data_IF_750145372506
#
_entry.id   IF_750145372506
#
_cell.length_a   1.000
_cell.length_b   1.000
_cell.length_c   1.000
_cell.angle_alpha   90.00
_cell.angle_beta   90.00
_cell.angle_gamma   90.00
#
_symmetry.space_group_name_H-M   'P 1'
#
loop_
_entity.id
_entity.type
_entity.pdbx_description
1 polymer ?
#
# COMPACT_ATOMS: atom_id res chain seq x y z
N UNK A 1 10.43 -29.66 15.41
CA UNK A 1 10.55 -28.85 14.45
C UNK A 1 11.03 -27.33 15.24
N UNK A 2 11.88 -27.04 14.61
CA UNK A 2 12.07 -25.33 14.91
C UNK A 2 11.41 -24.48 14.10
N UNK A 3 9.88 -23.99 15.49
CA UNK A 3 9.54 -22.56 14.89
C UNK A 3 10.09 -21.66 14.77
N UNK A 4 10.71 -21.34 13.59
CA UNK A 4 11.08 -19.65 13.04
C UNK A 4 10.72 -18.99 13.92
N UNK A 5 11.49 -18.02 14.78
CA UNK A 5 10.90 -16.99 15.06
C UNK A 5 10.55 -16.19 14.21
N UNK A 6 9.81 -14.89 13.81
CA UNK A 6 8.88 -14.44 13.05
C UNK A 6 10.03 -13.15 12.09
N UNK A 7 10.82 -13.21 12.77
CA UNK A 7 12.22 -12.37 11.72
C UNK A 7 12.76 -13.11 10.97
N UNK A 8 12.83 -14.51 11.05
CA UNK A 8 13.34 -15.54 10.32
C UNK A 8 12.90 -15.98 9.47
N UNK A 9 10.88 -15.27 9.01
CA UNK A 9 10.14 -15.85 8.06
C UNK A 9 10.27 -15.88 6.62
N UNK A 10 10.55 -14.58 6.40
CA UNK A 10 11.06 -14.18 5.24
C UNK A 10 12.20 -13.05 5.34
N UNK A 11 13.26 -13.37 4.25
CA UNK A 11 14.50 -12.78 3.81
C UNK A 11 13.93 -11.14 3.55
N UNK A 12 15.17 -10.39 3.37
CA UNK A 12 15.39 -8.68 3.47
C UNK A 12 14.12 -8.98 1.79
N UNK A 13 14.93 -9.74 0.75
CA UNK A 13 14.69 -9.70 -0.61
C UNK A 13 12.99 -10.25 -0.76
N UNK A 14 12.35 -11.01 -0.15
CA UNK A 14 11.26 -11.34 -0.14
C UNK A 14 10.07 -10.42 0.45
N UNK A 15 10.78 -9.59 1.30
CA UNK A 15 9.86 -8.59 2.18
C UNK A 15 9.51 -7.64 0.90
N UNK A 16 10.72 -7.12 0.53
CA UNK A 16 11.03 -6.08 -0.80
C UNK A 16 10.00 -6.22 -2.07
N UNK A 17 9.97 -7.78 -2.29
CA UNK A 17 9.08 -8.20 -3.61
C UNK A 17 7.37 -7.65 -3.08
N UNK A 18 7.11 -8.17 -1.73
CA UNK A 18 6.00 -7.88 -1.32
C UNK A 18 5.14 -6.38 -1.56
N UNK A 19 6.37 -5.44 -1.64
CA UNK A 19 6.53 -3.91 -1.64
C UNK A 19 6.50 -3.70 -3.10
N UNK A 20 7.02 -4.05 -3.73
CA UNK A 20 7.37 -3.77 -5.27
C UNK A 20 5.48 -3.28 -5.82
N UNK A 21 6.01 -2.36 -6.48
CA UNK A 21 5.15 -1.84 -7.78
C UNK A 21 5.43 -2.25 -8.84
N UNK A 22 4.95 -3.02 -9.41
CA UNK A 22 5.51 -3.82 -10.65
C UNK A 22 5.16 -2.42 -12.02
N UNK A 23 6.15 -2.45 -12.91
CA UNK A 23 6.21 -1.45 -13.84
C UNK A 23 5.59 -1.95 -15.26
N UNK A 24 4.81 -2.94 -15.27
CA UNK A 24 4.11 -3.28 -16.45
C UNK A 24 2.98 -2.64 -16.76
N UNK A 25 2.83 -2.84 -18.22
CA UNK A 25 1.62 -1.50 -18.63
C UNK A 25 0.48 -2.28 -18.12
N UNK A 26 0.11 -3.63 -18.19
CA UNK A 26 -1.09 -3.57 -17.91
C UNK A 26 -1.74 -3.68 -16.40
N UNK A 27 -0.40 -3.94 -15.32
CA UNK A 27 -0.54 -3.51 -13.49
C UNK A 27 -0.95 -2.11 -13.64
N UNK A 28 -0.26 -1.10 -14.34
CA UNK A 28 -0.29 0.01 -14.70
C UNK A 28 -2.22 0.65 -14.47
N UNK A 29 -2.51 0.24 -15.77
CA UNK A 29 -3.81 -0.02 -16.43
C UNK A 29 -4.73 -0.35 -15.45
N UNK A 30 -4.74 -1.14 -14.34
CA UNK A 30 -5.52 -1.61 -13.74
C UNK A 30 -5.59 -1.17 -12.50
N UNK A 31 -4.44 -0.69 -11.53
CA UNK A 31 -4.09 -0.12 -10.21
C UNK A 31 -3.95 1.37 -10.26
N UNK A 32 -3.28 2.02 -10.92
CA UNK A 32 -2.96 3.63 -11.17
C UNK A 32 -3.78 3.96 -12.21
N UNK A 33 -5.20 3.80 -12.68
CA UNK A 33 -5.69 4.62 -13.15
C UNK A 33 -6.59 5.32 -12.59
N UNK A 34 -6.93 6.86 -13.08
CA UNK A 34 -8.03 7.20 -11.73
C UNK A 34 -9.36 7.56 -12.44
N UNK A 35 -10.43 7.58 -12.31
CA UNK A 35 -11.59 7.91 -12.03
C UNK A 35 -11.66 9.50 -12.28
N UNK A 36 -13.16 9.70 -12.86
CA UNK A 36 -13.28 11.21 -12.51
C UNK A 36 -13.26 12.13 -11.36
N UNK A 37 -14.13 11.24 -10.40
CA UNK A 37 -13.70 11.50 -8.70
C UNK A 37 -12.53 11.48 -8.07
N UNK A 38 -11.65 10.84 -8.88
CA UNK A 38 -10.02 11.11 -8.23
C UNK A 38 -9.20 11.94 -8.83
N UNK A 39 -9.45 12.29 -9.86
CA UNK A 39 -9.13 13.62 -10.59
C UNK A 39 -9.88 14.74 -10.15
N UNK A 40 -10.82 14.75 -9.98
CA UNK A 40 -11.62 16.08 -9.27
C UNK A 40 -11.54 16.17 -7.50
N UNK A 41 -11.12 15.23 -6.87
CA UNK A 41 -10.08 14.98 -5.84
C UNK A 41 -9.00 15.84 -6.00
N UNK A 42 -8.31 14.93 -6.27
CA UNK A 42 -6.67 15.48 -6.94
C UNK A 42 -6.67 17.07 -7.40
N UNK A 43 -7.41 17.41 -8.03
CA UNK A 43 -7.13 18.70 -8.32
C UNK A 43 -7.41 20.07 -7.63
N UNK A 44 -8.29 19.48 -6.09
CA UNK A 44 -8.67 20.69 -5.39
C UNK A 44 -6.98 21.20 -4.57
N UNK A 45 -5.90 20.13 -5.04
CA UNK A 45 -4.94 21.14 -4.24
C UNK A 45 -4.48 21.98 -5.22
N UNK A 46 -4.05 23.40 -4.86
CA UNK A 46 -3.03 24.06 -6.04
C UNK A 46 -1.91 23.73 -6.68
N UNK A 47 -0.90 23.85 -5.52
CA UNK A 47 0.53 23.33 -6.12
C UNK A 47 0.65 21.80 -6.75
N UNK A 48 1.74 21.88 -8.15
CA UNK A 48 2.12 20.59 -8.75
C UNK A 48 2.30 19.74 -8.05
N UNK A 49 2.96 20.06 -7.08
CA UNK A 49 3.76 18.64 -6.60
C UNK A 49 2.94 18.28 -5.38
N UNK A 50 2.10 18.78 -4.61
CA UNK A 50 0.73 18.73 -3.85
C UNK A 50 0.17 17.84 -4.67
N UNK A 51 -0.54 18.35 -5.81
CA UNK A 51 -1.55 17.11 -6.39
C UNK A 51 -0.51 16.23 -7.56
N UNK A 52 0.29 15.76 -7.40
CA UNK A 52 1.03 14.59 -7.94
C UNK A 52 1.49 13.98 -6.64
N UNK A 53 2.09 14.68 -5.47
CA UNK A 53 2.31 13.76 -4.08
C UNK A 53 0.86 13.15 -4.04
N UNK A 54 -0.35 13.92 -3.66
CA UNK A 54 -1.37 13.12 -3.35
C UNK A 54 -1.95 12.12 -4.19
N UNK A 55 -1.85 11.86 -6.04
CA UNK A 55 -2.06 10.86 -6.72
C UNK A 55 -1.42 10.00 -6.31
N UNK A 56 -0.12 9.91 -6.11
CA UNK A 56 0.82 8.78 -5.37
C UNK A 56 0.63 8.07 -4.39
N UNK A 57 0.17 9.09 -3.51
CA UNK A 57 -0.39 8.71 -2.32
C UNK A 57 -1.57 7.76 -2.39
N UNK A 58 -2.52 8.45 -3.24
CA UNK A 58 -4.02 7.53 -3.41
C UNK A 58 -3.66 6.28 -4.24
N UNK A 59 -2.99 6.39 -5.52
CA UNK A 59 -2.01 5.25 -5.92
C UNK A 59 -1.44 4.09 -5.38
N UNK A 60 -1.02 4.17 -4.47
CA UNK A 60 0.12 3.50 -3.41
C UNK A 60 -0.98 2.55 -1.81
N UNK A 61 -1.55 3.59 -2.37
CA UNK A 61 -2.46 2.82 -1.07
C UNK A 61 -3.79 1.96 -1.72
N UNK A 62 -4.27 2.04 -3.01
CA UNK A 62 -4.66 1.25 -3.79
C UNK A 62 -4.11 0.30 -4.00
N UNK A 63 -2.66 0.32 -4.35
CA UNK A 63 -1.63 -1.02 -4.77
C UNK A 63 -0.60 -0.42 -4.31
N UNK A 64 0.54 -0.86 -3.64
CA UNK A 64 -0.12 -2.17 -3.20
C UNK A 64 -0.46 -2.09 -1.65
N UNK A 65 -1.03 -0.97 -1.57
CA UNK A 65 -1.60 -0.88 -0.46
C UNK A 65 -0.85 -0.25 1.07
N UNK A 66 0.04 0.07 1.01
CA UNK A 66 1.16 0.55 1.94
C UNK A 66 1.16 1.96 1.75
N UNK A 67 1.01 2.85 2.50
CA UNK A 67 1.20 4.41 2.53
C UNK A 67 2.66 4.70 2.33
N UNK A 68 2.63 5.96 1.29
CA UNK A 68 3.52 6.00 1.37
C UNK A 68 4.73 6.51 2.18
N UNK A 69 4.84 6.64 3.21
CA UNK A 69 6.47 6.58 4.09
C UNK A 69 6.83 5.33 3.72
N UNK A 70 5.95 3.84 3.41
CA UNK A 70 6.45 2.59 3.40
C UNK A 70 7.10 2.39 2.31
N UNK A 71 6.78 2.65 1.34
CA UNK A 71 7.42 2.55 -0.03
C UNK A 71 9.21 3.32 -0.29
N UNK A 72 9.84 2.40 -0.42
CA UNK A 72 11.50 3.10 -0.66
C UNK A 72 11.59 3.86 -1.84
N UNK A 73 10.87 3.15 -3.01
CA UNK A 73 11.24 4.14 -4.22
C UNK A 73 9.55 3.71 -5.15
N UNK A 74 8.90 4.85 -5.73
CA UNK A 74 8.08 4.96 -6.81
C UNK A 74 8.78 4.38 -8.08
N UNK A 75 8.33 3.58 -9.20
CA UNK A 75 9.08 3.53 -10.31
C UNK A 75 8.65 5.07 -11.10
N UNK A 76 9.47 5.12 -11.98
CA UNK A 76 9.75 6.54 -13.00
C UNK A 76 8.49 6.18 -14.22
N UNK A 77 7.99 4.75 -14.37
CA UNK A 77 6.82 4.53 -15.51
C UNK A 77 5.58 5.66 -14.67
N UNK A 78 5.40 4.68 -13.15
CA UNK A 78 4.38 4.62 -12.76
C UNK A 78 4.42 6.01 -12.45
N UNK A 79 5.23 7.42 -12.13
CA UNK A 79 4.94 8.69 -11.89
C UNK A 79 4.50 9.53 -12.98
N UNK A 80 5.11 8.68 -14.32
CA UNK A 80 5.03 9.13 -15.48
C UNK A 80 3.35 8.88 -15.74
N UNK A 81 3.01 8.14 -15.79
CA UNK A 81 1.52 7.13 -15.93
C UNK A 81 0.50 8.20 -15.20
N UNK A 82 0.74 8.26 -13.76
CA UNK A 82 -0.08 9.17 -12.80
C UNK A 82 -0.07 10.68 -13.57
N UNK A 83 1.14 11.35 -13.67
CA UNK A 83 0.84 12.71 -13.52
C UNK A 83 0.68 13.07 -15.22
N UNK A 84 0.57 12.21 -15.81
CA UNK A 84 -0.21 12.60 -17.25
C UNK A 84 -1.75 12.78 -17.23
N UNK A 85 -2.22 11.30 -15.93
CA UNK A 85 -3.73 12.02 -16.23
C UNK A 85 -3.99 13.01 -15.29
N UNK A 86 -3.20 13.79 -14.26
CA UNK A 86 -3.56 14.77 -13.62
C UNK A 86 -3.17 16.42 -14.73
N UNK A 87 -2.35 15.98 -15.96
CA UNK A 87 -1.61 17.39 -16.06
C UNK A 87 -0.58 17.87 -15.23
N UNK A 88 0.12 17.22 -14.88
CA UNK A 88 1.47 17.50 -14.03
C UNK A 88 2.70 17.41 -14.46
N UNK A 89 3.87 18.18 -14.42
CA UNK A 89 5.22 17.58 -14.39
C UNK A 89 5.70 16.37 -13.57
N UNK A 90 5.95 15.15 -13.92
CA UNK A 90 6.93 14.09 -13.05
C UNK A 90 7.61 14.70 -12.12
N UNK A 91 8.99 15.36 -12.54
CA UNK A 91 9.79 15.67 -11.85
C UNK A 91 9.56 16.78 -10.66
N UNK A 92 8.37 17.51 -10.70
CA UNK A 92 7.14 17.77 -9.11
C UNK A 92 7.21 17.11 -8.36
N UNK A 93 7.66 15.88 -8.19
CA UNK A 93 7.23 14.67 -7.11
C UNK A 93 8.59 15.05 -6.18
N UNK A 94 9.60 15.37 -6.97
CA UNK A 94 10.70 15.95 -5.86
C UNK A 94 10.73 17.08 -4.77
N UNK A 95 9.74 17.72 -5.81
CA UNK A 95 9.54 18.39 -4.01
C UNK A 95 8.59 18.22 -3.27
N UNK A 96 7.79 17.07 -3.37
CA UNK A 96 7.58 16.51 -2.10
C UNK A 96 7.46 15.63 -1.53
N UNK A 97 7.06 15.48 -0.22
CA UNK A 97 6.50 16.61 0.43
C UNK A 97 7.63 18.21 0.91
N UNK A 98 6.93 18.90 0.63
CA UNK A 98 7.82 20.09 1.38
C UNK A 98 7.82 20.28 2.54
N UNK A 99 6.97 20.20 3.26
CA UNK A 99 7.12 20.13 4.84
C UNK A 99 6.20 18.31 5.35
N UNK A 100 6.62 17.63 6.37
CA UNK A 100 6.52 16.51 6.56
C UNK A 100 4.95 16.34 7.28
N UNK A 101 4.16 17.67 7.43
CA UNK A 101 2.65 17.40 7.63
C UNK A 101 1.32 17.03 6.46
N UNK A 102 2.62 17.80 5.40
CA UNK A 102 1.46 17.86 3.95
C UNK A 102 1.44 16.35 3.69
N UNK A 103 2.27 15.40 4.05
CA UNK A 103 1.96 14.35 4.12
C UNK A 103 0.92 13.16 4.97
N UNK A 104 1.16 13.44 6.09
CA UNK A 104 -0.01 13.56 7.30
C UNK A 104 -1.42 14.03 6.94
N UNK A 105 -1.06 14.97 6.52
CA UNK A 105 -2.36 15.54 6.04
C UNK A 105 -3.23 14.93 4.94
N UNK A 106 -2.58 14.53 3.80
CA UNK A 106 -2.86 13.90 2.70
C UNK A 106 -3.45 12.76 2.41
N UNK A 107 -2.87 11.78 3.64
CA UNK A 107 -3.09 10.75 4.21
C UNK A 107 -4.47 10.07 5.02
N UNK A 108 -4.83 11.57 5.77
CA UNK A 108 -5.84 12.02 6.30
C UNK A 108 -6.90 11.89 5.49
N UNK A 109 -6.69 12.80 4.74
CA UNK A 109 -8.21 13.17 3.96
C UNK A 109 -7.94 11.96 2.70
N UNK A 110 -6.98 11.33 2.83
CA UNK A 110 -7.07 10.18 1.44
C UNK A 110 -8.06 9.17 2.12
N UNK A 111 -8.18 8.82 3.79
CA UNK A 111 -8.57 8.18 4.60
C UNK A 111 -10.56 8.53 4.88
N UNK A 112 -10.55 9.61 4.97
CA UNK A 112 -12.13 10.45 4.68
C UNK A 112 -12.71 10.45 3.54
N UNK A 113 -12.05 10.34 2.64
CA UNK A 113 -12.29 10.51 1.08
C UNK A 113 -12.92 9.33 0.06
N UNK A 114 -12.01 7.80 0.50
CA UNK A 114 -12.18 6.66 0.14
C UNK A 114 -12.17 5.69 1.04
N UNK A 115 -12.87 6.11 2.53
CA UNK A 115 -12.96 5.10 3.17
C UNK A 115 -12.03 3.82 3.97
N UNK A 116 -10.77 4.82 3.68
CA UNK A 116 -9.31 3.85 4.06
C UNK A 116 -9.61 3.60 5.96
N UNK A 117 -9.37 1.97 5.92
CA UNK A 117 -8.98 2.05 7.85
C UNK A 117 -7.59 2.32 8.24
N UNK A 118 -7.57 2.78 9.19
CA UNK A 118 -6.37 1.96 9.32
C UNK A 118 -5.87 0.85 10.53
N UNK A 119 -4.95 0.04 10.29
CA UNK A 119 -4.79 -1.60 10.77
C UNK A 119 -4.64 -0.93 12.41
N UNK A 120 -5.91 -1.61 13.00
CA UNK A 120 -5.56 -1.55 14.40
C UNK A 120 -5.67 -2.55 15.03
N UNK A 121 -5.65 -3.11 16.27
CA UNK A 121 -6.01 -4.85 16.77
C UNK A 121 -7.17 -5.10 16.30
N UNK A 122 -8.29 -4.31 16.38
CA UNK A 122 -9.36 -4.65 15.78
C UNK A 122 -9.67 -5.35 14.32
N UNK A 123 -8.56 -4.63 13.06
CA UNK A 123 -8.50 -5.07 11.62
C UNK A 123 -7.59 -6.67 11.85
N UNK A 124 -6.32 -6.07 12.46
CA UNK A 124 -5.42 -7.41 12.82
C UNK A 124 -6.42 -8.97 13.38
N UNK A 125 -7.17 -8.89 14.18
CA UNK A 125 -8.01 -10.20 14.52
C UNK A 125 -8.93 -10.30 13.24
N UNK A 126 -9.30 -9.97 12.65
CA UNK A 126 -10.44 -9.70 11.50
C UNK A 126 -9.65 -10.79 10.27
N UNK A 127 -8.13 -10.09 10.40
CA UNK A 127 -7.68 -10.65 9.37
C UNK A 127 -6.85 -11.72 9.91
N UNK A 128 -6.46 -12.31 11.62
CA UNK A 128 -6.12 -13.49 11.65
C UNK A 128 -6.94 -14.34 11.83
N UNK A 129 -8.62 -13.98 12.17
CA UNK A 129 -9.48 -15.35 11.69
C UNK A 129 -9.35 -15.87 9.98
N UNK A 130 -9.55 -14.70 9.08
CA UNK A 130 -9.04 -15.04 8.08
C UNK A 130 -8.23 -16.26 7.63
N UNK A 131 -6.94 -15.95 7.74
CA UNK A 131 -5.25 -16.40 7.78
C UNK A 131 -5.99 -18.04 8.47
N UNK A 132 -6.42 -17.74 9.77
CA UNK A 132 -6.34 -19.31 10.30
C UNK A 132 -7.33 -20.36 9.61
N UNK A 133 -8.00 -19.57 9.18
CA UNK A 133 -9.20 -20.55 7.80
C UNK A 133 -8.28 -21.38 6.94
N UNK A 134 -7.08 -20.16 6.09
CA UNK A 134 -6.37 -20.69 5.09
C UNK A 134 -5.67 -21.41 5.50
N UNK A 135 -4.87 -21.25 6.33
CA UNK A 135 -3.58 -22.20 6.99
C UNK A 135 -4.26 -23.43 6.87
N UNK A 136 -5.29 -23.74 7.24
CA UNK A 136 -5.89 -25.44 7.63
C UNK A 136 -5.80 -26.25 5.74
N UNK A 137 -5.43 -25.58 4.58
CA UNK A 137 -5.55 -25.59 3.27
C UNK A 137 -4.30 -25.32 2.62
N UNK A 138 -3.55 -24.39 3.03
CA UNK A 138 -2.26 -23.89 2.88
C UNK A 138 -1.32 -23.55 3.77
N UNK A 139 -0.48 -24.16 4.35
CA UNK A 139 0.40 -23.78 5.72
C UNK A 139 1.23 -23.10 5.22
N UNK A 140 2.00 -22.71 4.09
CA UNK A 140 2.68 -22.01 3.32
C UNK A 140 2.82 -20.72 3.40
N UNK A 141 3.86 -19.78 4.17
CA UNK A 141 4.16 -18.68 4.50
C UNK A 141 3.90 -17.28 3.84
N UNK A 142 4.49 -17.49 2.47
CA UNK A 142 4.77 -16.61 1.74
C UNK A 142 2.83 -16.74 1.19
N UNK A 143 2.31 -18.07 0.51
CA UNK A 143 0.92 -17.51 -0.16
C UNK A 143 0.16 -17.16 0.87
N UNK A 144 0.05 -17.43 2.61
CA UNK A 144 -0.62 -16.68 3.43
C UNK A 144 -0.57 -15.08 3.80
N UNK A 145 0.65 -14.48 3.35
CA UNK A 145 1.37 -13.20 3.16
C UNK A 145 0.34 -12.55 1.95
N UNK A 146 0.56 -13.15 0.85
CA UNK A 146 -0.37 -12.75 -0.16
C UNK A 146 -1.79 -13.05 -0.08
N UNK A 147 -2.74 -13.37 0.53
CA UNK A 147 -3.88 -13.88 0.87
C UNK A 147 -4.08 -12.75 1.81
N UNK A 148 -3.17 -12.37 3.35
CA UNK A 148 -3.34 -11.30 4.15
C UNK A 148 -3.50 -10.19 3.48
N UNK A 149 -2.69 -9.73 2.76
CA UNK A 149 -2.20 -8.53 1.86
C UNK A 149 -3.77 -8.16 0.98
N UNK A 150 -3.82 -9.55 0.38
CA UNK A 150 -5.08 -9.47 -0.57
C UNK A 150 -6.89 -8.50 0.32
N UNK A 151 -6.87 -9.41 1.35
CA UNK A 151 -7.34 -9.34 1.78
C UNK A 151 -7.79 -7.83 2.79
N UNK A 152 -6.80 -7.35 3.09
CA UNK A 152 -6.51 -6.36 3.82
C UNK A 152 -7.38 -4.87 2.68
N UNK A 153 -6.47 -5.37 1.61
CA UNK A 153 -6.76 -4.26 0.62
C UNK A 153 -8.58 -4.52 0.16
N UNK A 154 -9.00 -5.49 0.15
CA UNK A 154 -10.36 -5.66 -0.37
C UNK A 154 -10.89 -5.21 0.35
N UNK A 155 -10.89 -5.08 1.71
CA UNK A 155 -11.50 -4.19 2.94
C UNK A 155 -10.94 -2.64 2.89
N UNK A 156 -10.25 -2.48 2.40
CA UNK A 156 -9.52 -0.72 2.23
C UNK A 156 -8.80 -0.04 3.80
N UNK A 157 -8.12 -1.61 3.87
CA UNK A 157 -7.30 -1.46 5.48
C UNK A 157 -5.95 -1.32 5.23
N UNK A 158 -5.63 0.31 5.50
CA UNK A 158 -4.14 0.48 5.13
C UNK A 158 -3.05 -0.23 5.57
N UNK A 159 -1.93 -1.23 5.21
CA UNK A 159 -1.22 -2.41 5.48
C UNK A 159 -0.29 -1.45 6.67
N UNK A 160 -0.37 -2.04 7.58
CA UNK A 160 0.74 -1.85 8.81
C UNK A 160 2.40 -1.95 8.18
N UNK A 161 3.37 -1.89 8.56
CA UNK A 161 4.63 -2.42 8.46
C UNK A 161 4.61 -3.82 7.93
N UNK A 162 5.35 -4.28 6.98
CA UNK A 162 5.31 -5.75 6.61
C UNK A 162 5.98 -6.82 7.48
N UNK A 163 6.74 -5.74 8.90
CA UNK A 163 7.12 -6.42 9.74
C UNK A 163 6.46 -7.12 10.93
N UNK A 164 4.54 -6.24 11.29
CA UNK A 164 3.91 -6.71 12.02
C UNK A 164 2.68 -7.35 11.46
N UNK A 165 3.03 -7.58 9.62
CA UNK A 165 2.22 -8.51 9.02
C UNK A 165 2.77 -10.51 9.43
N UNK A 166 3.96 -10.26 9.21
CA UNK A 166 4.82 -11.32 9.49
C UNK A 166 5.14 -11.74 11.01
N UNK A 167 4.92 -10.95 11.76
CA UNK A 167 4.63 -11.05 13.17
C UNK A 167 3.46 -11.71 13.38
N UNK A 168 2.30 -10.99 12.85
CA UNK A 168 1.00 -11.68 12.98
C UNK A 168 0.64 -13.17 12.42
N UNK A 169 1.54 -13.58 11.40
CA UNK A 169 1.66 -14.59 10.93
C UNK A 169 2.24 -15.65 11.62
N UNK A 170 3.38 -15.71 12.26
CA UNK A 170 3.95 -16.44 13.50
C UNK A 170 3.35 -16.57 14.77
N UNK A 171 2.40 -16.08 14.82
CA UNK A 171 1.27 -16.20 15.94
C UNK A 171 -0.28 -17.12 15.42
N UNK A 172 -0.03 -17.92 14.32
CA UNK A 172 -1.27 -18.70 13.69
C UNK A 172 -1.02 -19.84 13.53
N UNK A 173 0.58 -20.08 13.80
CA UNK A 173 1.46 -21.11 13.01
C UNK A 173 1.86 -21.81 14.29
N UNK A 174 1.89 -21.09 15.72
CA UNK A 174 2.28 -21.59 17.37
C UNK A 174 1.66 -21.25 17.70
#
# INVERSE_FOLDING_TARGET
MKIARGRELLTLEQRQDFMQIPEDELILGTYFTFSKRDLEIVNKRRREENRLGFAVQLAVLRYPGWPYTHIKSIPESVIHYISKQIGATPSSISLYPQRENTLWDHLKELRSEYDFVTFTLREYRIAFKHLHQLAFENGDAIHLLHECIDFLRKNKIILPAITTLITSYSRVNG
#
